data_IF_042487900943
#
_entry.id   IF_042487900943
#
_cell.length_a   1.000
_cell.length_b   1.000
_cell.length_c   1.000
_cell.angle_alpha   90.00
_cell.angle_beta   90.00
_cell.angle_gamma   90.00
#
_symmetry.space_group_name_H-M   'P 1'
#
loop_
_entity.id
_entity.type
_entity.pdbx_description
1 polymer ?
#
# COMPACT_ATOMS: atom_id res chain seq x y z
N UNK A 1 5.32 -17.45 28.98
CA UNK A 1 6.65 -18.31 29.01
C UNK A 1 6.46 -19.81 29.93
N UNK A 2 6.58 -20.65 29.14
CA UNK A 2 6.89 -22.11 29.89
C UNK A 2 8.04 -21.37 30.81
N UNK A 3 7.65 -22.19 31.97
CA UNK A 3 8.54 -21.97 33.07
C UNK A 3 10.15 -22.44 33.13
N UNK A 4 10.72 -21.55 33.37
CA UNK A 4 12.18 -22.15 33.61
C UNK A 4 12.02 -23.15 34.39
N UNK A 5 12.76 -24.49 33.91
CA UNK A 5 12.46 -25.47 35.18
C UNK A 5 13.62 -25.31 35.99
N UNK A 6 13.68 -24.98 37.28
CA UNK A 6 15.12 -24.69 38.08
C UNK A 6 15.23 -26.33 38.90
N UNK A 7 16.26 -26.83 38.49
CA UNK A 7 16.57 -27.97 39.56
C UNK A 7 17.58 -27.38 40.74
N UNK A 8 17.42 -28.28 42.03
CA UNK A 8 18.61 -27.70 43.19
C UNK A 8 19.38 -29.30 43.05
N UNK A 9 21.02 -28.67 43.14
CA UNK A 9 22.04 -29.90 43.24
C UNK A 9 22.46 -29.32 44.85
N UNK A 10 22.78 -30.69 45.25
CA UNK A 10 23.05 -30.41 46.94
C UNK A 10 25.12 -30.23 46.05
N UNK A 11 25.83 -29.38 47.19
CA UNK A 11 27.33 -29.25 47.20
C UNK A 11 27.96 -30.15 46.69
N UNK A 12 27.68 -31.54 47.69
CA UNK A 12 28.87 -32.63 47.39
C UNK A 12 28.26 -33.32 45.91
N UNK A 13 27.79 -32.97 45.28
CA UNK A 13 27.33 -33.52 43.60
C UNK A 13 28.09 -32.19 42.52
N UNK A 14 28.48 -31.37 42.97
CA UNK A 14 29.28 -30.57 42.00
C UNK A 14 30.34 -30.46 41.10
N UNK A 15 31.04 -30.59 40.43
CA UNK A 15 32.02 -30.91 39.58
C UNK A 15 32.85 -30.29 39.71
N UNK A 16 34.30 -29.76 40.92
CA UNK A 16 34.91 -30.33 41.42
C UNK A 16 33.51 -30.26 43.06
N UNK A 17 33.50 -31.60 43.56
CA UNK A 17 32.68 -31.11 44.76
C UNK A 17 33.25 -30.51 45.90
N UNK A 18 32.30 -29.55 46.63
CA UNK A 18 32.60 -28.59 47.44
C UNK A 18 32.31 -29.59 48.71
N UNK A 19 33.53 -29.95 50.03
CA UNK A 19 33.52 -30.07 51.12
C UNK A 19 33.89 -29.23 51.97
N UNK A 20 33.11 -29.15 53.47
CA UNK A 20 32.87 -28.28 54.66
C UNK A 20 31.76 -27.45 54.77
N UNK A 21 30.77 -27.21 53.69
CA UNK A 21 29.43 -26.17 54.29
C UNK A 21 28.49 -27.69 53.02
N UNK A 22 27.20 -27.58 53.80
CA UNK A 22 26.43 -28.92 52.85
C UNK A 22 25.36 -27.24 52.67
N UNK A 23 25.34 -26.69 51.39
CA UNK A 23 24.13 -26.03 50.99
C UNK A 23 23.62 -26.76 49.36
N UNK A 24 22.50 -26.07 49.30
CA UNK A 24 22.06 -26.54 47.47
C UNK A 24 22.19 -25.06 47.04
N UNK A 25 21.92 -25.34 45.70
CA UNK A 25 21.89 -24.35 44.48
C UNK A 25 21.27 -24.77 43.80
N UNK A 26 20.43 -23.61 42.70
CA UNK A 26 19.47 -23.87 41.62
C UNK A 26 20.33 -23.79 39.94
N UNK A 27 20.42 -24.74 39.45
CA UNK A 27 20.92 -24.99 38.29
C UNK A 27 19.27 -24.57 36.91
N UNK A 28 20.17 -24.33 35.85
CA UNK A 28 19.32 -25.10 34.80
C UNK A 28 20.42 -25.81 33.77
N UNK A 29 19.22 -26.44 33.21
CA UNK A 29 20.36 -27.81 32.47
C UNK A 29 20.42 -26.89 30.94
N UNK A 30 22.11 -27.44 30.75
CA UNK A 30 22.27 -26.69 29.27
C UNK A 30 21.21 -27.52 28.40
N UNK A 31 20.79 -28.08 28.45
CA UNK A 31 19.21 -28.74 26.96
C UNK A 31 18.41 -27.58 27.34
N UNK A 32 17.67 -27.36 28.12
CA UNK A 32 16.54 -26.61 28.45
C UNK A 32 16.79 -25.07 27.92
N UNK A 33 18.20 -24.61 28.41
CA UNK A 33 19.00 -23.29 28.10
C UNK A 33 18.99 -23.04 26.80
N UNK A 34 19.86 -24.28 26.28
CA UNK A 34 19.55 -24.22 24.51
C UNK A 34 18.46 -24.04 23.84
N UNK A 35 17.45 -24.68 24.19
CA UNK A 35 15.82 -24.92 23.68
C UNK A 35 15.85 -23.51 23.76
N UNK A 36 15.59 -22.65 24.90
CA UNK A 36 15.50 -21.21 25.50
C UNK A 36 16.05 -19.96 24.51
N UNK A 37 17.64 -20.22 24.15
CA UNK A 37 18.20 -19.45 23.02
C UNK A 37 17.91 -19.86 21.49
N UNK A 38 17.54 -20.87 21.27
CA UNK A 38 17.02 -21.08 19.89
C UNK A 38 15.27 -20.71 19.84
N UNK A 39 14.56 -20.97 20.75
CA UNK A 39 12.98 -19.94 20.93
C UNK A 39 12.83 -18.42 20.97
N UNK A 40 14.43 -18.13 21.54
CA UNK A 40 14.49 -16.42 21.42
C UNK A 40 15.24 -16.30 19.84
N UNK A 41 16.11 -16.99 19.45
CA UNK A 41 16.48 -16.98 17.82
C UNK A 41 15.44 -16.43 17.11
N UNK A 42 14.47 -17.52 17.15
CA UNK A 42 13.16 -17.81 16.14
C UNK A 42 12.03 -16.22 16.63
N UNK A 43 12.32 -16.11 17.96
CA UNK A 43 11.83 -14.74 18.10
C UNK A 43 12.26 -13.34 17.59
N UNK A 44 13.39 -13.47 17.29
CA UNK A 44 14.12 -11.88 17.45
C UNK A 44 13.90 -12.02 15.63
N UNK A 45 14.15 -13.12 14.65
CA UNK A 45 13.50 -13.24 13.49
C UNK A 45 12.32 -12.89 12.89
N UNK A 46 11.36 -13.42 13.53
CA UNK A 46 9.96 -13.08 13.61
C UNK A 46 9.32 -11.89 13.86
N UNK A 47 9.67 -11.20 15.09
CA UNK A 47 9.62 -9.77 15.33
C UNK A 47 10.30 -8.94 14.22
N UNK A 48 11.48 -9.16 13.91
CA UNK A 48 11.83 -8.49 12.48
C UNK A 48 10.76 -8.19 11.41
N UNK A 49 10.38 -9.41 11.31
CA UNK A 49 9.72 -9.67 9.82
C UNK A 49 8.16 -8.97 10.20
N UNK A 50 7.76 -8.87 11.55
CA UNK A 50 6.44 -8.07 11.89
C UNK A 50 6.87 -6.91 12.08
N UNK A 51 7.78 -6.22 12.22
CA UNK A 51 8.00 -4.87 12.12
C UNK A 51 8.32 -4.43 10.87
N UNK A 52 9.11 -5.33 9.45
CA UNK A 52 8.82 -5.00 8.24
C UNK A 52 7.93 -5.09 7.75
N UNK A 53 6.48 -5.75 8.28
CA UNK A 53 5.46 -5.66 7.74
C UNK A 53 4.64 -4.63 7.99
N UNK A 54 4.50 -4.01 9.63
CA UNK A 54 4.26 -3.03 9.72
C UNK A 54 4.58 -1.68 8.89
N UNK A 55 5.81 -1.70 8.69
CA UNK A 55 6.42 -0.53 7.79
C UNK A 55 5.86 -0.21 6.98
N UNK A 56 5.32 -1.53 5.85
CA UNK A 56 4.97 -1.52 4.92
C UNK A 56 3.42 -1.79 4.83
N UNK A 57 2.66 -1.59 5.79
CA UNK A 57 1.31 -1.55 6.12
C UNK A 57 1.15 -0.08 5.91
N UNK A 58 2.15 0.68 7.12
CA UNK A 58 1.99 2.12 7.67
C UNK A 58 1.98 3.13 6.00
N UNK A 59 3.34 3.04 5.04
CA UNK A 59 3.50 3.22 4.29
C UNK A 59 1.91 3.00 3.24
N UNK A 60 1.48 1.89 2.90
CA UNK A 60 0.37 1.72 2.66
C UNK A 60 -1.12 2.69 2.74
N UNK A 61 -1.30 3.17 4.26
CA UNK A 61 -2.30 3.34 4.60
C UNK A 61 -1.63 4.57 4.53
N UNK A 62 -0.49 5.49 4.88
CA UNK A 62 -0.27 6.92 4.35
C UNK A 62 -0.41 7.36 3.04
N UNK A 63 -0.30 6.77 2.10
CA UNK A 63 -0.03 6.89 0.46
C UNK A 63 -2.51 6.74 0.21
N UNK A 64 -2.52 5.98 1.21
CA UNK A 64 -4.10 6.08 1.26
C UNK A 64 -4.97 7.00 1.45
N UNK A 65 -4.44 7.67 2.52
CA UNK A 65 -5.13 8.86 3.00
C UNK A 65 -4.84 10.12 2.22
N UNK A 66 -3.59 10.39 2.07
CA UNK A 66 -3.10 11.15 0.72
C UNK A 66 -3.85 11.12 -0.45
N UNK A 67 -4.06 9.97 -1.28
CA UNK A 67 -4.97 9.81 -2.23
C UNK A 67 -6.65 10.22 -1.81
N UNK A 68 -7.04 9.67 -0.79
CA UNK A 68 -8.31 9.90 -0.32
C UNK A 68 -8.61 11.09 0.63
N UNK A 69 -7.57 11.95 0.64
CA UNK A 69 -7.84 13.76 1.11
C UNK A 69 -8.23 14.31 0.14
N UNK A 70 -6.99 14.08 -1.36
CA UNK A 70 -7.62 14.67 -2.14
C UNK A 70 -8.74 14.53 -2.87
N UNK A 71 -9.14 13.25 -2.78
CA UNK A 71 -10.16 13.01 -3.53
C UNK A 71 -11.51 14.00 -2.54
N UNK A 72 -11.54 13.78 -1.44
CA UNK A 72 -12.40 14.49 -0.76
C UNK A 72 -12.36 15.98 -0.75
N UNK A 73 -11.08 16.34 -0.78
CA UNK A 73 -10.90 17.88 -1.12
C UNK A 73 -11.50 18.44 -2.84
N UNK A 74 -10.95 17.41 -3.53
CA UNK A 74 -11.94 17.63 -5.15
C UNK A 74 -13.71 17.50 -4.71
N UNK A 75 -13.79 16.59 -4.03
CA UNK A 75 -15.73 16.43 -3.89
C UNK A 75 -16.60 17.82 -3.56
N UNK A 76 -15.80 18.56 -2.29
CA UNK A 76 -15.57 19.74 -1.66
C UNK A 76 -15.77 20.92 -2.83
N UNK A 77 -14.71 20.82 -3.53
CA UNK A 77 -14.49 21.86 -4.29
C UNK A 77 -15.74 21.86 -5.78
N UNK A 78 -16.10 20.72 -6.11
CA UNK A 78 -16.88 20.65 -7.03
C UNK A 78 -18.38 21.03 -7.01
N UNK A 79 -18.47 21.37 -5.54
CA UNK A 79 -19.99 22.02 -5.65
C UNK A 79 -19.85 23.27 -5.83
N UNK A 80 -18.65 23.84 -6.37
CA UNK A 80 -18.36 25.55 -6.53
C UNK A 80 -17.79 25.80 -7.70
N UNK A 81 -17.30 24.46 -7.92
CA UNK A 81 -16.46 24.47 -9.54
C UNK A 81 -17.49 25.86 -10.59
N UNK A 82 -16.90 26.79 -11.08
CA UNK A 82 -17.13 27.83 -12.23
C UNK A 82 -16.37 27.28 -13.32
N UNK A 83 -17.44 27.17 -14.48
CA UNK A 83 -17.14 26.80 -16.02
C UNK A 83 -15.90 28.12 -16.09
N UNK A 84 -15.30 27.91 -17.19
CA UNK A 84 -14.41 28.71 -17.88
C UNK A 84 -15.35 29.57 -19.00
N UNK A 85 -15.20 30.63 -19.07
CA UNK A 85 -15.24 31.64 -19.77
C UNK A 85 -15.62 31.03 -21.24
N UNK A 86 -15.10 30.59 -21.94
CA UNK A 86 -14.72 29.76 -23.24
C UNK A 86 -15.83 28.69 -22.72
N UNK A 87 -16.09 27.70 -21.87
CA UNK A 87 -17.07 26.53 -21.94
C UNK A 87 -18.74 27.18 -21.77
N UNK A 88 -18.41 28.51 -21.05
CA UNK A 88 -19.58 29.36 -20.92
C UNK A 88 -20.51 30.03 -22.57
N UNK A 89 -19.17 30.36 -23.56
CA UNK A 89 -19.28 30.65 -24.94
C UNK A 89 -19.70 29.52 -25.49
N UNK A 90 -19.09 28.79 -25.32
CA UNK A 90 -19.57 27.10 -26.28
C UNK A 90 -20.86 26.50 -25.74
N UNK A 91 -21.48 26.81 -24.65
CA UNK A 91 -21.86 26.25 -24.13
C UNK A 91 -23.21 27.25 -24.88
N UNK A 92 -23.66 28.38 -24.90
CA UNK A 92 -24.45 29.51 -25.48
C UNK A 92 -24.84 29.27 -27.08
N UNK A 93 -23.31 28.95 -27.72
CA UNK A 93 -23.42 28.83 -29.03
C UNK A 93 -24.21 27.33 -29.48
N UNK A 94 -23.78 26.36 -28.76
CA UNK A 94 -24.76 24.72 -28.66
C UNK A 94 -26.35 25.17 -28.06
N UNK A 95 -26.57 25.74 -27.09
CA UNK A 95 -28.08 26.37 -26.80
C UNK A 95 -28.79 27.06 -28.22
N UNK A 96 -28.21 28.16 -28.93
CA UNK A 96 -28.95 28.64 -29.57
C UNK A 96 -28.59 27.95 -31.01
N UNK A 97 -27.64 26.88 -31.61
CA UNK A 97 -27.67 26.35 -32.60
C UNK A 97 -29.00 25.11 -32.55
N UNK A 98 -30.40 25.03 -32.40
CA UNK A 98 -31.07 24.07 -31.91
C UNK A 98 -32.67 24.27 -31.37
N UNK A 99 -32.80 25.58 -32.27
CA UNK A 99 -34.05 26.77 -31.56
C UNK A 99 -35.96 25.96 -32.01
N UNK A 100 -35.73 24.37 -32.48
CA UNK A 100 -36.74 23.85 -32.73
C UNK A 100 -37.05 23.14 -31.61
N UNK A 101 -36.16 22.29 -30.49
CA UNK A 101 -36.24 21.36 -29.40
C UNK A 101 -35.54 21.90 -28.42
N UNK A 102 -35.72 22.98 -27.44
CA UNK A 102 -35.42 23.60 -26.47
C UNK A 102 -34.72 22.48 -25.68
N UNK A 103 -35.13 21.92 -24.79
CA UNK A 103 -34.40 20.43 -24.32
C UNK A 103 -33.50 19.47 -24.50
N UNK A 104 -33.33 19.59 -26.34
CA UNK A 104 -31.93 19.20 -26.96
C UNK A 104 -31.01 20.44 -26.85
N UNK A 105 -30.93 21.45 -26.59
CA UNK A 105 -30.16 22.51 -26.78
C UNK A 105 -29.52 22.72 -25.26
N UNK A 106 -30.85 22.92 -24.54
CA UNK A 106 -30.04 22.62 -23.10
C UNK A 106 -29.63 21.55 -22.55
N UNK A 107 -29.61 20.73 -22.98
CA UNK A 107 -28.56 19.07 -22.95
C UNK A 107 -27.09 18.90 -23.61
N UNK A 108 -27.24 19.74 -24.58
CA UNK A 108 -26.32 20.04 -25.59
C UNK A 108 -25.31 21.01 -24.25
N UNK A 109 -25.79 21.86 -24.34
CA UNK A 109 -24.94 23.47 -23.29
C UNK A 109 -25.00 22.61 -22.19
N UNK A 110 -25.62 22.08 -21.24
CA UNK A 110 -25.36 21.60 -20.28
C UNK A 110 -24.04 20.18 -20.09
N UNK A 111 -24.00 19.66 -21.44
CA UNK A 111 -23.43 18.71 -21.45
C UNK A 111 -21.57 19.22 -21.82
N UNK A 112 -21.36 20.52 -22.24
CA UNK A 112 -20.41 21.28 -22.48
C UNK A 112 -19.94 21.97 -21.24
N UNK A 113 -20.68 22.21 -20.47
CA UNK A 113 -20.42 23.15 -19.43
C UNK A 113 -19.85 21.88 -17.86
N UNK A 114 -20.54 20.40 -17.99
CA UNK A 114 -20.43 19.91 -17.26
C UNK A 114 -19.21 19.01 -17.48
N UNK A 115 -18.67 19.15 -18.79
CA UNK A 115 -17.30 18.45 -19.58
C UNK A 115 -16.28 19.24 -19.11
N UNK A 116 -16.46 20.88 -19.31
CA UNK A 116 -15.64 21.85 -18.70
C UNK A 116 -14.65 21.89 -17.01
N UNK A 117 -15.56 21.00 -16.31
CA UNK A 117 -15.24 21.43 -15.05
C UNK A 117 -14.15 19.49 -14.71
N UNK A 118 -13.07 20.17 -14.50
CA UNK A 118 -11.82 19.14 -13.88
C UNK A 118 -11.74 18.56 -12.91
N UNK A 119 -11.40 17.24 -13.29
CA UNK A 119 -11.47 15.97 -11.52
C UNK A 119 -9.91 15.88 -11.69
N UNK A 120 -9.00 16.31 -11.47
CA UNK A 120 -7.50 16.08 -11.38
C UNK A 120 -6.97 15.22 -10.70
N UNK A 121 -7.84 15.13 -9.55
CA UNK A 121 -7.45 14.04 -8.16
C UNK A 121 -8.01 13.05 -8.34
N UNK A 122 -9.66 12.94 -9.46
CA UNK A 122 -10.00 11.54 -10.19
C UNK A 122 -9.22 11.22 -10.92
N UNK A 123 -8.54 11.94 -12.22
CA UNK A 123 -7.89 11.82 -13.25
C UNK A 123 -6.62 10.92 -12.97
N UNK A 124 -6.08 11.35 -11.54
CA UNK A 124 -4.84 10.73 -11.27
C UNK A 124 -4.71 9.30 -10.46
N UNK A 125 -6.12 9.29 -9.83
CA UNK A 125 -6.21 8.11 -9.21
C UNK A 125 -6.72 6.57 -10.13
N UNK A 126 -7.42 7.42 -11.03
CA UNK A 126 -7.95 6.64 -12.75
C UNK A 126 -6.54 6.50 -13.16
N UNK A 127 -5.86 7.23 -13.55
CA UNK A 127 -4.37 6.50 -14.39
C UNK A 127 -3.16 5.82 -13.16
N UNK A 128 -3.62 5.61 -12.48
CA UNK A 128 -2.86 5.22 -11.07
C UNK A 128 -3.50 3.46 -11.20
N UNK A 129 -4.72 3.60 -11.16
CA UNK A 129 -5.52 2.11 -11.18
C UNK A 129 -5.35 1.15 -12.27
N UNK A 130 -5.07 2.10 -13.46
CA UNK A 130 -4.65 1.21 -14.63
C UNK A 130 -3.14 1.41 -14.29
N UNK A 131 -2.10 1.84 -14.28
CA UNK A 131 -1.09 1.51 -13.76
C UNK A 131 -0.89 0.26 -12.99
N UNK A 132 -1.53 -0.05 -11.79
CA UNK A 132 -1.57 -1.33 -11.41
C UNK A 132 -1.73 -2.66 -11.98
N UNK A 133 -3.34 -2.28 -12.68
CA UNK A 133 -3.45 -3.46 -13.51
C UNK A 133 -2.95 -3.82 -14.75
N UNK A 134 -2.24 -2.86 -15.38
CA UNK A 134 -0.72 -3.41 -16.16
C UNK A 134 0.73 -4.00 -15.18
N UNK A 135 0.72 -3.69 -14.43
CA UNK A 135 1.57 -4.25 -13.12
C UNK A 135 1.21 -5.42 -13.17
N UNK A 136 0.35 -5.73 -12.06
CA UNK A 136 -0.68 -6.77 -11.58
C UNK A 136 -0.33 -8.06 -12.74
N UNK A 137 -0.94 -7.69 -14.50
CA UNK A 137 -1.11 -8.25 -15.46
C UNK A 137 0.27 -8.85 -15.55
N UNK A 138 1.60 -7.77 -15.41
CA UNK A 138 2.71 -8.25 -15.79
C UNK A 138 3.83 -9.54 -15.10
N UNK A 139 3.18 -9.44 -13.35
CA UNK A 139 3.80 -10.60 -12.52
C UNK A 139 2.69 -11.65 -12.72
N UNK A 140 2.03 -12.06 -13.52
CA UNK A 140 0.78 -13.15 -14.15
C UNK A 140 1.68 -13.50 -15.60
N UNK A 141 2.34 -12.85 -15.95
CA UNK A 141 2.99 -13.50 -17.06
C UNK A 141 4.37 -14.28 -17.31
N UNK A 142 4.79 -14.52 -15.84
CA UNK A 142 5.42 -15.11 -15.25
C UNK A 142 6.93 -15.30 -15.45
N UNK A 143 8.21 -15.67 -15.83
CA UNK A 143 9.32 -15.06 -15.50
C UNK A 143 10.59 -15.90 -16.33
N UNK A 144 11.97 -15.48 -16.20
CA UNK A 144 12.99 -16.61 -16.96
C UNK A 144 13.10 -16.93 -17.90
N UNK A 145 12.36 -16.02 -18.69
CA UNK A 145 12.67 -16.23 -20.39
C UNK A 145 12.70 -14.86 -21.16
N UNK A 146 13.36 -14.45 -21.95
CA UNK A 146 13.68 -13.17 -22.09
C UNK A 146 12.21 -12.61 -23.18
N UNK A 147 11.07 -13.25 -23.37
CA UNK A 147 9.80 -12.48 -23.61
C UNK A 147 9.10 -12.02 -22.04
N UNK A 148 9.61 -12.78 -21.63
CA UNK A 148 8.85 -12.83 -20.28
C UNK A 148 9.70 -11.18 -19.43
N UNK A 149 10.79 -11.36 -20.17
CA UNK A 149 11.43 -9.63 -19.26
C UNK A 149 11.03 -8.79 -20.04
N UNK A 150 10.73 -8.74 -21.10
CA UNK A 150 10.84 -7.60 -21.80
C UNK A 150 9.56 -7.27 -21.96
N UNK A 151 8.39 -8.45 -21.56
CA UNK A 151 6.93 -7.49 -21.48
C UNK A 151 6.15 -6.89 -20.26
N UNK A 152 7.55 -7.13 -19.30
CA UNK A 152 7.54 -6.72 -17.83
C UNK A 152 7.87 -5.27 -17.75
N UNK A 153 9.36 -5.28 -18.67
CA UNK A 153 9.47 -3.97 -19.06
C UNK A 153 9.20 -2.74 -19.59
N UNK A 154 8.47 -3.76 -20.61
CA UNK A 154 7.22 -2.90 -21.38
C UNK A 154 6.35 -2.34 -20.77
N UNK A 155 5.55 -2.96 -19.62
CA UNK A 155 4.88 -3.31 -18.76
C UNK A 155 4.87 -1.83 -17.57
N UNK A 156 5.87 -1.94 -16.66
CA UNK A 156 6.33 -1.32 -16.21
C UNK A 156 6.65 0.57 -16.59
N UNK A 157 6.92 0.86 -17.85
CA UNK A 157 7.19 1.73 -19.11
C UNK A 157 5.82 2.44 -18.98
N UNK A 158 4.77 1.62 -19.33
CA UNK A 158 3.64 1.50 -19.88
C UNK A 158 2.67 2.15 -18.64
N UNK A 159 2.79 1.56 -17.70
CA UNK A 159 2.54 2.23 -16.20
C UNK A 159 2.95 3.25 -15.47
N UNK A 160 4.33 3.68 -16.06
CA UNK A 160 4.99 5.10 -15.45
C UNK A 160 4.24 6.30 -16.44
N UNK A 161 3.87 5.62 -18.09
CA UNK A 161 3.29 7.17 -19.02
C UNK A 161 1.86 6.87 -18.20
N UNK A 162 1.17 6.02 -17.87
CA UNK A 162 -0.42 6.13 -17.47
C UNK A 162 0.11 7.08 -16.32
N UNK A 163 0.41 6.63 -15.13
CA UNK A 163 0.71 7.93 -14.16
C UNK A 163 1.29 9.17 -14.64
N UNK A 164 1.59 9.85 -15.78
CA UNK A 164 2.48 11.01 -16.19
C UNK A 164 1.17 11.96 -17.21
N UNK A 165 0.15 10.83 -17.09
CA UNK A 165 -1.02 11.10 -18.39
C UNK A 165 -0.39 11.45 -19.90
N UNK A 166 0.96 10.64 -19.89
CA UNK A 166 1.04 10.84 -21.38
C UNK A 166 0.66 9.50 -22.15
N UNK A 167 0.14 8.48 -21.79
CA UNK A 167 -1.05 7.29 -22.49
C UNK A 167 -2.25 7.66 -22.61
N UNK A 168 -2.81 8.80 -23.52
CA UNK A 168 -3.78 8.98 -23.99
C UNK A 168 -4.14 8.72 -25.44
#
# INVERSE_FOLDING_TARGET
MKEVKIYTIVSDQLSPPITGESFCTDMVRHSDYAELEAKYAVLTVDNDKAMESLKQADAVVKLAHEKFSALAAENEELKYQNPTLSAMMSCLDAFYADDDVPERAMMAAYNILRKSVGTPATDAFLAEMRAQGVEMFSEKFGGGTLLSNMVKEVAADFAAKLRKGVAQ
#
